data_IF_892029127871
#
_entry.id   IF_892029127871
#
_cell.length_a   1.000
_cell.length_b   1.000
_cell.length_c   1.000
_cell.angle_alpha   90.00
_cell.angle_beta   90.00
_cell.angle_gamma   90.00
#
_symmetry.space_group_name_H-M   'P 1'
#
loop_
_entity.id
_entity.type
_entity.pdbx_description
1 polymer ?
#
# COMPACT_ATOMS: atom_id res chain seq x y z
N UNK A 1 -31.21 -16.65 9.12
CA UNK A 1 -30.13 -16.83 8.25
C UNK A 1 -29.99 -15.35 8.53
N UNK A 2 -28.47 -15.36 9.20
CA UNK A 2 -27.95 -13.60 8.18
C UNK A 2 -27.90 -13.39 6.94
N UNK A 3 -28.67 -12.21 6.69
CA UNK A 3 -28.52 -12.12 5.20
C UNK A 3 -27.51 -12.48 4.13
N UNK A 4 -26.38 -12.69 4.83
CA UNK A 4 -25.41 -13.41 3.64
C UNK A 4 -24.37 -14.75 3.99
N UNK A 5 -25.27 -15.08 5.02
CA UNK A 5 -25.06 -17.39 5.38
C UNK A 5 -25.05 -18.01 3.26
N UNK A 6 -25.84 -17.31 3.18
CA UNK A 6 -25.53 -18.29 1.60
C UNK A 6 -24.96 -17.83 0.48
N UNK A 7 -24.37 -16.64 0.33
CA UNK A 7 -23.77 -15.87 -0.09
C UNK A 7 -22.01 -16.24 0.22
N UNK A 8 -22.12 -16.38 1.47
CA UNK A 8 -20.79 -17.36 2.36
C UNK A 8 -20.68 -18.32 2.03
N UNK A 9 -21.33 -19.52 1.85
CA UNK A 9 -21.33 -20.67 1.54
C UNK A 9 -21.29 -20.76 0.04
N UNK A 10 -21.66 -20.10 -0.50
CA UNK A 10 -21.31 -19.80 -2.02
C UNK A 10 -20.31 -19.61 -2.26
N UNK A 11 -19.73 -18.52 -2.10
CA UNK A 11 -17.80 -17.96 -2.36
C UNK A 11 -17.21 -19.13 -1.84
N UNK A 12 -17.30 -19.62 -0.17
CA UNK A 12 -16.65 -20.97 0.46
C UNK A 12 -16.46 -22.15 -0.43
N UNK A 13 -17.45 -22.53 -0.92
CA UNK A 13 -17.76 -23.33 -2.26
C UNK A 13 -16.58 -23.19 -3.65
N UNK A 14 -16.14 -22.01 -3.82
CA UNK A 14 -15.56 -21.36 -4.71
C UNK A 14 -13.99 -20.96 -4.32
N UNK A 15 -13.72 -20.73 -3.46
CA UNK A 15 -12.90 -19.89 -3.01
C UNK A 15 -13.00 -20.13 -1.54
N UNK A 16 -12.49 -21.08 -0.75
CA UNK A 16 -12.34 -21.73 0.67
C UNK A 16 -11.48 -20.65 1.49
N UNK A 17 -10.81 -19.90 0.93
CA UNK A 17 -9.45 -18.89 1.64
C UNK A 17 -10.41 -17.37 1.77
N UNK A 18 -11.23 -17.06 0.80
CA UNK A 18 -11.82 -15.80 1.14
C UNK A 18 -13.26 -15.94 2.10
N UNK A 19 -13.41 -15.01 2.61
CA UNK A 19 -14.45 -14.51 3.65
C UNK A 19 -15.47 -13.70 2.97
N UNK A 20 -16.74 -13.27 3.43
CA UNK A 20 -17.51 -12.42 3.17
C UNK A 20 -17.45 -11.65 5.07
N UNK A 21 -17.23 -10.44 5.10
CA UNK A 21 -17.47 -10.45 6.34
C UNK A 21 -18.31 -8.76 6.06
N UNK A 22 -19.21 -9.10 7.34
CA UNK A 22 -20.25 -7.70 6.97
C UNK A 22 -19.52 -6.82 7.74
N UNK A 23 -19.97 -5.41 7.80
CA UNK A 23 -19.91 -3.82 8.37
C UNK A 23 -20.70 -4.00 9.63
N UNK A 24 -20.83 -3.09 10.70
CA UNK A 24 -21.45 -2.85 11.26
C UNK A 24 -23.09 -2.46 11.00
N UNK A 25 -23.34 -2.33 9.79
CA UNK A 25 -24.71 -2.18 9.14
C UNK A 25 -25.24 -3.58 8.58
N UNK A 26 -24.32 -4.38 8.63
CA UNK A 26 -24.45 -5.73 8.04
C UNK A 26 -24.09 -5.59 6.62
N UNK A 27 -23.30 -4.95 6.15
CA UNK A 27 -22.94 -4.76 4.52
C UNK A 27 -21.69 -5.87 4.15
N UNK A 28 -21.99 -6.66 3.13
CA UNK A 28 -20.65 -7.38 2.94
C UNK A 28 -19.35 -6.89 2.19
N UNK A 29 -18.32 -7.33 2.79
CA UNK A 29 -17.06 -7.23 1.81
C UNK A 29 -16.63 -8.81 1.67
N UNK A 30 -16.08 -9.00 0.35
CA UNK A 30 -15.32 -10.04 -0.09
C UNK A 30 -13.96 -9.71 0.44
N UNK A 31 -13.08 -10.91 1.22
CA UNK A 31 -11.91 -10.53 1.74
C UNK A 31 -10.82 -11.27 1.55
N UNK A 32 -9.80 -11.50 1.54
CA UNK A 32 -8.78 -12.44 1.56
C UNK A 32 -7.64 -12.30 3.02
N UNK A 33 -7.69 -13.59 3.52
CA UNK A 33 -6.93 -13.71 4.56
C UNK A 33 -5.42 -13.62 4.42
N UNK A 34 -4.95 -13.13 4.86
CA UNK A 34 -3.54 -13.53 4.99
C UNK A 34 -2.59 -13.86 6.21
N UNK A 35 -2.27 -14.92 6.81
CA UNK A 35 -1.59 -15.99 7.55
C UNK A 35 -0.62 -14.77 8.00
N UNK A 36 -0.18 -14.23 9.58
CA UNK A 36 1.02 -13.90 10.16
C UNK A 36 2.28 -14.84 9.33
N UNK A 37 3.46 -14.02 9.12
CA UNK A 37 4.58 -14.66 8.78
C UNK A 37 5.57 -13.70 9.17
N UNK A 38 6.90 -14.29 9.24
CA UNK A 38 8.12 -13.32 9.84
C UNK A 38 9.07 -12.68 9.10
N UNK A 39 9.59 -11.86 8.92
CA UNK A 39 10.52 -11.16 8.13
C UNK A 39 11.57 -12.54 7.11
N UNK A 40 12.08 -13.18 7.84
CA UNK A 40 12.73 -14.21 7.23
C UNK A 40 12.01 -15.50 6.21
N UNK A 41 10.68 -15.50 6.57
CA UNK A 41 9.65 -16.16 5.69
C UNK A 41 9.83 -15.33 4.21
N UNK A 42 9.89 -14.08 4.18
CA UNK A 42 9.90 -13.16 3.00
C UNK A 42 11.29 -12.67 2.54
N UNK A 43 12.10 -12.45 3.20
CA UNK A 43 12.91 -11.92 3.14
C UNK A 43 14.76 -12.60 3.25
N UNK A 44 15.38 -13.42 2.14
CA UNK A 44 16.40 -14.05 2.57
C UNK A 44 17.04 -13.69 3.77
N UNK A 45 17.81 -14.34 4.58
CA UNK A 45 18.77 -13.85 5.64
C UNK A 45 18.28 -12.79 6.13
N UNK A 46 16.81 -12.23 6.49
CA UNK A 46 16.13 -11.05 7.57
C UNK A 46 15.88 -12.31 8.71
N UNK A 47 15.90 -11.29 10.12
CA UNK A 47 15.76 -12.15 11.29
C UNK A 47 14.25 -12.96 11.36
N UNK A 48 14.25 -13.14 12.28
CA UNK A 48 12.84 -14.35 12.87
C UNK A 48 11.74 -13.60 13.24
N UNK A 49 11.97 -12.14 13.51
CA UNK A 49 10.62 -11.55 14.25
C UNK A 49 9.48 -11.45 12.85
N UNK A 50 8.41 -11.56 13.71
CA UNK A 50 7.14 -11.08 12.85
C UNK A 50 7.25 -9.63 11.95
N UNK A 51 6.53 -10.04 10.87
CA UNK A 51 6.57 -8.99 10.53
C UNK A 51 5.62 -7.66 10.80
N UNK A 52 5.87 -6.56 10.73
CA UNK A 52 5.34 -5.58 11.97
C UNK A 52 3.72 -5.35 11.51
N UNK A 53 2.89 -5.44 10.06
CA UNK A 53 1.75 -5.49 9.63
C UNK A 53 0.41 -6.65 10.41
N UNK A 54 1.34 -7.40 11.50
CA UNK A 54 0.94 -8.57 12.08
C UNK A 54 1.00 -8.03 13.56
N UNK A 55 1.58 -6.78 14.38
CA UNK A 55 1.40 -6.19 15.28
C UNK A 55 1.00 -5.34 15.43
N UNK A 56 -0.18 -5.15 15.88
CA UNK A 56 -1.39 -3.69 16.31
C UNK A 56 -1.58 -3.36 17.76
N UNK A 57 -1.01 -2.17 17.99
CA UNK A 57 -0.49 -2.16 19.56
C UNK A 57 0.12 -2.66 20.82
N UNK A 58 1.13 -3.72 19.56
CA UNK A 58 2.24 -4.46 20.35
C UNK A 58 1.45 -5.63 20.71
N UNK A 59 0.21 -5.74 19.85
CA UNK A 59 -0.39 -6.89 19.85
C UNK A 59 0.21 -8.06 18.21
N UNK A 60 0.31 -8.74 18.27
CA UNK A 60 -0.05 -10.18 17.42
C UNK A 60 -1.04 -10.62 17.14
N UNK A 61 -1.17 -10.54 15.86
CA UNK A 61 -2.26 -10.53 15.40
C UNK A 61 -2.15 -12.00 14.78
N UNK A 62 -3.20 -12.98 14.11
CA UNK A 62 -2.49 -14.59 13.85
C UNK A 62 -2.65 -14.48 12.17
N UNK A 63 -2.93 -13.10 11.80
CA UNK A 63 -3.62 -12.96 10.68
C UNK A 63 -4.18 -11.78 10.35
N UNK A 64 -4.35 -10.97 9.16
CA UNK A 64 -5.05 -9.49 8.91
C UNK A 64 -5.94 -10.41 7.39
N UNK A 65 -6.87 -9.03 7.39
CA UNK A 65 -7.80 -9.81 6.13
C UNK A 65 -7.89 -8.23 5.02
N UNK A 66 -7.27 -8.87 3.59
CA UNK A 66 -7.53 -7.29 2.74
C UNK A 66 -8.41 -7.69 2.07
N UNK A 67 -8.94 -6.61 1.19
CA UNK A 67 -10.15 -6.37 0.39
C UNK A 67 -9.42 -6.89 -0.71
N UNK A 68 -10.35 -7.94 -0.83
CA UNK A 68 -10.12 -8.60 -2.65
C UNK A 68 -10.27 -7.97 -3.69
N UNK A 69 -10.84 -6.84 -3.75
CA UNK A 69 -10.96 -5.58 -4.71
C UNK A 69 -10.72 -4.38 -4.19
N UNK A 70 -10.29 -3.19 -5.22
CA UNK A 70 -10.46 -2.25 -4.63
C UNK A 70 -11.64 -2.21 -4.68
N UNK A 71 -11.38 -0.71 -3.41
CA UNK A 71 -13.09 -0.36 -3.25
C UNK A 71 -13.85 0.40 -3.68
N UNK A 72 -15.22 0.27 -3.59
CA UNK A 72 -16.03 1.36 -4.09
C UNK A 72 -17.20 1.66 -2.76
N UNK A 73 -17.55 2.56 -3.04
CA UNK A 73 -17.95 3.65 -1.75
C UNK A 73 -19.68 3.71 -1.90
N UNK A 74 -20.56 3.35 -0.92
CA UNK A 74 -21.79 3.77 -0.66
C UNK A 74 -22.06 3.94 0.69
N UNK A 75 -23.23 5.16 0.49
CA UNK A 75 -23.44 5.50 1.94
C UNK A 75 -22.05 5.96 2.71
N UNK A 76 -21.25 6.66 2.13
CA UNK A 76 -20.12 7.08 2.71
C UNK A 76 -19.04 6.22 3.45
N UNK A 77 -19.23 4.73 3.47
CA UNK A 77 -18.53 3.66 3.69
C UNK A 77 -17.61 2.95 2.55
N UNK A 78 -16.73 2.43 2.84
CA UNK A 78 -16.13 1.19 1.62
C UNK A 78 -16.78 -0.45 1.56
N UNK A 79 -16.51 -0.40 0.66
CA UNK A 79 -16.85 -1.51 0.44
C UNK A 79 -16.04 -2.57 -0.96
N UNK A 80 -15.88 -4.08 -0.96
CA UNK A 80 -15.22 -4.73 -1.43
C UNK A 80 -15.90 -5.58 -2.44
N UNK A 81 -16.40 -5.02 -3.35
CA UNK A 81 -16.89 -5.90 -3.98
C UNK A 81 -16.65 -6.06 -5.87
N UNK A 82 -16.72 -7.42 -6.33
CA UNK A 82 -16.77 -7.29 -7.96
C UNK A 82 -17.31 -7.06 -8.67
N UNK A 83 -16.79 -6.17 -9.41
CA UNK A 83 -17.08 -5.87 -11.08
C UNK A 83 -17.87 -4.60 -10.61
N UNK A 84 -17.58 -3.36 -9.88
CA UNK A 84 -17.57 -2.15 -9.94
C UNK A 84 -16.93 -1.31 -10.11
N UNK A 85 -17.02 0.01 -10.40
CA UNK A 85 -16.30 1.29 -10.86
C UNK A 85 -15.92 1.29 -9.47
N UNK A 86 -14.29 1.49 -8.97
CA UNK A 86 -13.70 1.30 -8.10
C UNK A 86 -13.98 3.37 -7.79
N UNK A 87 -14.08 3.47 -6.41
CA UNK A 87 -14.24 4.66 -5.80
C UNK A 87 -12.84 5.73 -5.98
N UNK A 88 -12.99 6.62 -6.85
CA UNK A 88 -12.01 7.58 -6.68
C UNK A 88 -12.53 8.99 -6.74
N UNK A 89 -11.38 10.31 -6.98
CA UNK A 89 -11.48 11.11 -6.58
C UNK A 89 -11.82 11.52 -5.01
N UNK A 90 -11.12 10.99 -4.24
CA UNK A 90 -11.03 11.05 -2.35
C UNK A 90 -9.59 11.25 -1.72
N UNK A 91 -9.78 11.86 -1.11
CA UNK A 91 -8.48 12.19 0.00
C UNK A 91 -8.39 11.04 0.40
N UNK A 92 -6.94 11.17 1.18
CA UNK A 92 -6.66 10.45 2.18
C UNK A 92 -7.67 10.29 3.34
N UNK A 93 -7.98 10.84 3.94
CA UNK A 93 -9.24 11.84 5.51
C UNK A 93 -10.52 10.82 5.18
N UNK A 94 -10.91 11.19 3.98
CA UNK A 94 -11.82 10.92 3.23
C UNK A 94 -11.82 9.09 3.18
N UNK A 95 -10.94 8.59 2.51
CA UNK A 95 -10.65 7.16 2.77
C UNK A 95 -10.39 6.21 3.62
N UNK A 96 -10.23 7.04 4.35
CA UNK A 96 -9.76 6.50 6.10
C UNK A 96 -10.81 6.66 6.86
N UNK A 97 -11.89 7.66 6.72
CA UNK A 97 -13.40 7.59 6.99
C UNK A 97 -14.15 6.61 6.98
N UNK A 98 -14.11 6.52 5.14
CA UNK A 98 -15.19 5.41 4.97
C UNK A 98 -14.70 4.06 5.10
N UNK A 99 -13.52 3.36 5.86
CA UNK A 99 -12.89 2.54 5.75
C UNK A 99 -13.37 2.58 7.74
N UNK A 100 -13.25 3.21 8.18
CA UNK A 100 -13.05 3.08 9.87
C UNK A 100 -14.45 3.36 9.88
N UNK A 101 -15.75 3.50 9.48
CA UNK A 101 -16.53 4.16 9.81
C UNK A 101 -17.59 2.46 9.74
N UNK A 102 -16.81 1.41 9.04
CA UNK A 102 -17.53 0.53 8.70
C UNK A 102 -17.17 -0.25 10.69
N UNK A 103 -17.07 0.11 11.28
CA UNK A 103 -16.90 -0.43 12.63
C UNK A 103 -15.34 -1.25 12.99
N UNK A 104 -15.37 -1.74 14.32
CA UNK A 104 -14.13 -1.67 14.56
C UNK A 104 -13.82 -3.01 14.27
N UNK A 105 -11.95 -2.65 13.95
CA UNK A 105 -11.44 -3.38 13.17
C UNK A 105 -10.75 -3.21 11.94
N UNK A 106 -11.64 -2.16 11.18
CA UNK A 106 -12.01 -1.93 10.05
C UNK A 106 -10.99 -0.41 9.46
N UNK A 107 -10.67 -0.49 8.82
CA UNK A 107 -9.04 0.81 8.09
C UNK A 107 -8.90 0.55 7.05
N UNK A 108 -8.50 1.97 6.61
CA UNK A 108 -7.57 2.11 5.23
C UNK A 108 -6.01 0.97 4.86
N UNK A 109 -6.21 0.28 4.16
CA UNK A 109 -4.74 -0.64 3.88
C UNK A 109 -3.64 -0.21 4.35
N UNK A 110 -2.80 -0.45 5.39
CA UNK A 110 -1.68 0.41 6.01
C UNK A 110 -0.58 0.12 5.05
N UNK A 111 0.80 1.24 4.99
CA UNK A 111 1.75 1.00 4.16
C UNK A 111 2.42 -0.61 4.80
N UNK A 112 2.30 -0.71 5.98
CA UNK A 112 3.16 -2.32 6.72
C UNK A 112 2.32 -3.02 6.02
N UNK A 113 1.39 -3.30 6.18
CA UNK A 113 0.38 -4.29 5.06
C UNK A 113 0.41 -4.51 3.70
N UNK A 114 0.62 -3.45 3.19
CA UNK A 114 1.29 -3.43 1.93
C UNK A 114 2.55 -3.59 1.18
N UNK A 115 3.44 -3.46 2.31
CA UNK A 115 4.79 -3.91 1.90
C UNK A 115 4.94 -5.75 2.45
N UNK A 116 3.67 -6.48 3.23
CA UNK A 116 3.51 -7.79 3.85
C UNK A 116 3.37 -8.02 2.56
N UNK A 117 2.44 -7.59 1.67
CA UNK A 117 1.87 -8.44 0.63
C UNK A 117 3.08 -8.01 -0.34
N UNK A 118 3.56 -7.04 -0.82
CA UNK A 118 4.56 -6.86 -1.97
C UNK A 118 5.85 -7.94 -1.61
N UNK A 119 6.71 -8.14 -0.24
CA UNK A 119 7.15 -9.16 0.00
C UNK A 119 6.94 -10.51 -0.25
N UNK A 120 5.93 -10.95 0.16
CA UNK A 120 4.91 -12.12 -0.24
C UNK A 120 4.94 -12.33 -1.46
N UNK A 121 4.92 -11.37 -2.38
CA UNK A 121 4.59 -11.88 -3.67
C UNK A 121 5.39 -11.62 -4.65
N UNK A 122 7.03 -11.27 -4.14
CA UNK A 122 8.43 -11.33 -4.36
C UNK A 122 8.90 -12.51 -3.69
N UNK A 123 8.41 -13.30 -2.82
CA UNK A 123 8.79 -14.10 -2.33
C UNK A 123 8.41 -16.03 -3.11
N UNK A 124 7.10 -15.79 -3.29
CA UNK A 124 7.03 -16.38 -4.15
C UNK A 124 6.93 -16.49 -5.49
N UNK A 125 7.37 -15.65 -6.36
CA UNK A 125 7.76 -15.03 -7.60
C UNK A 125 6.55 -15.07 -8.42
N UNK A 126 5.46 -14.14 -7.53
CA UNK A 126 4.07 -13.81 -8.02
C UNK A 126 3.59 -12.20 -8.17
N UNK A 127 4.59 -11.46 -8.95
CA UNK A 127 4.70 -10.12 -9.27
C UNK A 127 3.08 -10.24 -10.21
N UNK A 128 1.90 -9.49 -9.61
CA UNK A 128 0.67 -9.35 -9.98
C UNK A 128 0.93 -8.85 -11.63
N UNK A 129 0.37 -8.90 -12.73
CA UNK A 129 -0.15 -7.63 -13.87
C UNK A 129 -1.40 -6.84 -13.41
N UNK A 130 -1.71 -5.78 -14.11
CA UNK A 130 -3.16 -5.56 -14.25
C UNK A 130 -3.42 -4.32 -14.54
N UNK A 131 -4.14 -3.65 -15.05
CA UNK A 131 -4.65 -2.63 -15.96
C UNK A 131 -3.46 -1.42 -15.94
N UNK A 132 -2.27 -1.18 -16.14
CA UNK A 132 -1.32 -0.32 -16.30
C UNK A 132 -1.31 0.19 -18.01
N UNK A 133 -1.54 -0.16 -18.73
CA UNK A 133 -2.25 0.24 -19.97
C UNK A 133 -3.87 0.74 -20.49
N UNK A 134 -4.53 1.09 -20.15
CA UNK A 134 -5.64 1.42 -20.75
C UNK A 134 -5.92 0.28 -21.30
N UNK A 135 -6.72 -0.79 -20.14
CA UNK A 135 -7.86 -1.69 -19.81
C UNK A 135 -7.14 -3.16 -19.62
N UNK A 136 -5.78 -2.88 -19.67
CA UNK A 136 -4.78 -4.33 -19.99
C UNK A 136 -3.55 -3.94 -19.47
N UNK A 137 -2.50 -5.15 -19.21
CA UNK A 137 -1.26 -4.49 -18.62
C UNK A 137 -0.23 -4.45 -19.99
N UNK A 138 0.75 -3.46 -19.63
CA UNK A 138 1.62 -3.46 -20.64
C UNK A 138 2.18 -4.76 -22.05
N UNK A 139 2.63 -6.08 -21.09
CA UNK A 139 2.62 -7.21 -21.52
C UNK A 139 1.66 -7.83 -22.57
N UNK A 140 0.27 -7.34 -22.21
CA UNK A 140 -0.52 -7.92 -23.26
C UNK A 140 -0.82 -7.28 -24.21
N UNK A 141 -1.17 -7.56 -25.37
CA UNK A 141 -1.76 -7.43 -26.42
C UNK A 141 -3.06 -7.00 -26.63
N UNK A 142 -4.31 -7.63 -26.28
CA UNK A 142 -5.85 -7.49 -26.07
C UNK A 142 -6.03 -6.94 -24.52
N UNK A 143 -7.34 -6.02 -24.75
CA UNK A 143 -7.61 -5.68 -23.32
C UNK A 143 -8.15 -6.80 -22.91
N UNK A 144 -8.39 -6.89 -21.33
CA UNK A 144 -8.62 -7.68 -20.59
C UNK A 144 -9.79 -7.95 -19.85
N UNK A 145 -9.97 -6.82 -18.83
CA UNK A 145 -10.73 -6.10 -17.85
C UNK A 145 -11.92 -5.75 -18.37
N UNK A 146 -13.11 -5.57 -18.05
CA UNK A 146 -14.49 -4.98 -18.46
C UNK A 146 -14.27 -3.19 -18.47
N UNK A 147 -14.51 -2.98 -19.01
CA UNK A 147 -14.19 -0.98 -19.15
C UNK A 147 -15.19 -0.45 -18.36
N UNK A 148 -14.87 -0.11 -16.89
CA UNK A 148 -15.52 1.29 -16.18
C UNK A 148 -15.73 2.24 -17.03
N UNK A 149 -14.31 2.93 -17.00
CA UNK A 149 -14.30 4.92 -17.41
C UNK A 149 -13.55 4.23 -18.69
N UNK A 150 -13.42 5.74 -19.43
CA UNK A 150 -12.32 6.47 -20.36
C UNK A 150 -12.28 7.44 -20.45
N UNK A 151 -10.96 7.48 -21.12
CA UNK A 151 -10.37 8.58 -21.33
C UNK A 151 -11.37 9.33 -22.41
N UNK A 152 -10.81 11.09 -22.16
CA UNK A 152 -11.59 11.62 -22.99
C UNK A 152 -11.47 11.29 -24.95
N UNK A 153 -9.78 10.38 -25.31
CA UNK A 153 -9.62 9.84 -26.60
C UNK A 153 -10.08 8.25 -26.64
N UNK A 154 -11.30 7.81 -25.41
CA UNK A 154 -11.71 7.21 -25.69
C UNK A 154 -10.79 5.39 -25.70
N UNK A 155 -9.90 5.80 -24.88
CA UNK A 155 -8.75 4.76 -24.37
C UNK A 155 -9.35 4.53 -23.06
N UNK A 156 -9.44 2.77 -22.50
CA UNK A 156 -10.33 2.67 -21.40
C UNK A 156 -9.15 3.19 -20.27
N UNK A 157 -9.77 3.86 -19.44
CA UNK A 157 -9.13 4.29 -18.08
C UNK A 157 -8.81 3.16 -16.95
N UNK A 158 -10.27 3.63 -16.33
CA UNK A 158 -10.50 2.38 -15.54
C UNK A 158 -10.65 0.84 -15.79
N UNK A 159 -11.05 -0.15 -15.26
CA UNK A 159 -11.46 -1.47 -15.58
C UNK A 159 -12.66 -1.82 -13.87
N UNK A 160 -13.52 -2.45 -14.47
CA UNK A 160 -14.29 -2.80 -13.39
C UNK A 160 -13.39 -3.64 -12.33
N UNK A 161 -13.84 -3.95 -11.07
CA UNK A 161 -13.11 -4.49 -9.87
C UNK A 161 -12.95 -5.89 -10.21
N UNK A 162 -11.43 -6.44 -10.39
CA UNK A 162 -11.69 -8.52 -10.33
C UNK A 162 -12.14 -8.50 -11.61
N UNK A 163 -12.34 -7.79 -12.35
CA UNK A 163 -12.69 -8.52 -14.18
C UNK A 163 -11.20 -8.72 -15.11
N UNK A 164 -9.86 -8.10 -14.38
CA UNK A 164 -9.07 -9.10 -14.56
C UNK A 164 -8.81 -10.35 -14.73
N UNK A 165 -7.95 -11.19 -15.31
CA UNK A 165 -7.60 -12.24 -15.56
C UNK A 165 -7.08 -12.65 -14.09
N UNK A 166 -6.66 -13.75 -14.12
CA UNK A 166 -6.19 -14.33 -12.28
C UNK A 166 -4.56 -13.63 -12.75
N UNK A 167 -3.89 -13.26 -13.27
CA UNK A 167 -2.45 -13.06 -13.15
C UNK A 167 -2.59 -11.36 -12.54
N UNK A 168 -3.61 -11.02 -12.64
CA UNK A 168 -4.25 -9.40 -11.71
C UNK A 168 -3.91 -9.61 -10.73
N UNK A 169 -4.11 -10.90 -9.75
CA UNK A 169 -4.41 -11.16 -8.54
C UNK A 169 -2.64 -12.02 -8.01
N UNK A 170 -2.75 -11.14 -6.88
CA UNK A 170 -1.08 -11.00 -5.87
C UNK A 170 -0.76 -12.63 -6.23
N UNK A 171 -1.74 -13.46 -6.25
CA UNK A 171 -1.34 -14.93 -6.11
C UNK A 171 -1.12 -15.66 -7.67
N UNK A 172 -1.72 -14.76 -8.51
CA UNK A 172 -2.24 -15.45 -9.52
C UNK A 172 -3.36 -16.49 -9.81
N UNK A 173 -3.75 -16.32 -9.19
CA UNK A 173 -5.03 -17.81 -8.56
C UNK A 173 -6.61 -16.93 -8.55
N UNK A 174 -7.56 -17.52 -9.31
CA UNK A 174 -8.95 -16.56 -8.95
C UNK A 174 -9.04 -15.94 -7.66
N UNK A 175 -8.46 -16.80 -5.96
CA UNK A 175 -8.98 -16.68 -4.95
C UNK A 175 -8.17 -15.17 -3.94
N UNK A 176 -7.17 -14.82 -5.32
CA UNK A 176 -6.10 -13.39 -4.67
C UNK A 176 -7.26 -12.32 -4.79
N UNK A 177 -6.12 -11.71 -4.33
CA UNK A 177 -6.26 -9.89 -3.96
C UNK A 177 -6.03 -9.01 -5.56
N UNK A 178 -7.15 -8.63 -5.82
CA UNK A 178 -7.21 -8.24 -7.09
C UNK A 178 -6.35 -6.92 -7.48
N UNK A 179 -6.16 -6.38 -8.32
CA UNK A 179 -5.81 -4.80 -8.89
C UNK A 179 -4.98 -4.14 -8.11
N UNK A 180 -3.89 -4.69 -7.96
CA UNK A 180 -2.45 -4.10 -6.81
C UNK A 180 -1.66 -3.48 -8.00
N UNK A 181 -1.74 -4.08 -9.28
CA UNK A 181 -0.88 -3.11 -10.16
C UNK A 181 -1.76 -2.60 -10.72
N UNK A 182 -1.66 -1.16 -10.92
CA UNK A 182 -2.88 -0.10 -11.52
C UNK A 182 -3.93 -0.25 -11.86
N UNK A 183 -4.82 -0.34 -12.67
CA UNK A 183 -6.14 0.45 -12.52
C UNK A 183 -6.15 1.84 -11.35
N UNK A 184 -6.53 1.70 -10.09
CA UNK A 184 -6.41 3.24 -9.91
C UNK A 184 -5.23 3.05 -8.66
N UNK A 185 -4.32 4.11 -8.47
CA UNK A 185 -3.56 4.19 -7.30
C UNK A 185 -4.56 3.92 -6.34
N UNK A 186 -3.75 3.54 -5.37
CA UNK A 186 -4.52 3.61 -3.76
C UNK A 186 -3.65 3.88 -2.67
N UNK A 187 -4.52 4.90 -1.84
CA UNK A 187 -4.22 5.67 -0.50
C UNK A 187 -3.37 4.42 0.65
N UNK A 188 -2.21 4.58 0.98
CA UNK A 188 -2.15 3.53 2.07
C UNK A 188 -1.19 4.61 3.20
N UNK A 189 -1.65 3.80 4.32
CA UNK A 189 -2.04 4.40 5.72
C UNK A 189 -0.97 4.44 6.27
N UNK A 190 -0.49 5.03 7.28
CA UNK A 190 0.27 5.05 8.61
C UNK A 190 1.51 5.07 8.07
N UNK A 191 1.89 6.29 7.01
CA UNK A 191 3.13 6.37 6.42
C UNK A 191 3.07 7.46 6.26
N UNK A 192 4.20 8.87 5.97
CA UNK A 192 3.79 9.96 5.26
C UNK A 192 5.64 10.32 5.80
N UNK A 193 5.74 11.37 4.47
CA UNK A 193 6.90 11.86 4.63
C UNK A 193 7.15 13.32 5.46
N UNK A 194 7.87 13.95 6.34
CA UNK A 194 7.93 15.45 6.62
C UNK A 194 9.35 16.00 6.12
N UNK A 195 8.92 16.90 5.22
CA UNK A 195 10.42 17.69 4.34
C UNK A 195 11.44 16.31 4.42
N UNK A 196 10.69 15.37 3.92
CA UNK A 196 12.03 14.47 3.39
C UNK A 196 12.22 13.67 4.49
N UNK A 197 11.60 13.69 5.86
CA UNK A 197 11.73 13.09 6.75
C UNK A 197 10.97 11.66 6.81
N UNK A 198 11.10 10.59 7.17
CA UNK A 198 9.74 9.55 7.56
C UNK A 198 9.59 9.26 8.81
N UNK A 199 8.56 9.32 8.64
CA UNK A 199 7.46 9.21 9.74
C UNK A 199 6.11 7.90 9.34
N UNK A 200 6.00 7.20 10.61
CA UNK A 200 5.28 6.30 10.46
C UNK A 200 4.56 5.95 11.99
N UNK A 201 3.37 5.24 12.04
CA UNK A 201 3.01 4.99 12.56
C UNK A 201 3.50 3.63 13.52
N UNK A 202 3.71 3.18 14.68
CA UNK A 202 4.75 2.13 14.99
C UNK A 202 3.97 0.80 14.34
N UNK A 203 4.59 -0.36 13.76
CA UNK A 203 4.13 -1.37 13.20
C UNK A 203 3.28 -1.30 12.86
N UNK A 204 1.98 -1.84 12.83
CA UNK A 204 0.59 -1.76 12.34
C UNK A 204 -0.37 -0.97 12.91
N UNK A 205 0.15 0.15 13.34
CA UNK A 205 -0.92 0.27 14.50
C UNK A 205 -1.76 1.49 13.79
N UNK A 206 -1.46 1.88 12.90
CA UNK A 206 -2.59 2.63 11.79
C UNK A 206 -4.05 2.14 11.71
N UNK A 207 -3.85 0.26 11.65
CA UNK A 207 -5.07 -0.24 12.01
C UNK A 207 -5.82 0.09 12.81
N UNK A 208 -5.27 0.40 14.01
CA UNK A 208 -6.48 0.77 14.74
C UNK A 208 -6.73 2.46 14.82
N UNK A 209 -8.50 2.39 14.35
CA UNK A 209 -8.96 4.07 14.21
C UNK A 209 -8.97 4.61 15.68
N UNK A 210 -8.46 3.98 16.55
CA UNK A 210 -8.15 4.91 18.09
C UNK A 210 -6.85 5.64 17.98
N UNK A 211 -6.20 5.32 16.73
CA UNK A 211 -4.55 6.33 16.57
C UNK A 211 -4.89 6.89 15.73
N UNK A 212 -4.60 8.13 16.21
CA UNK A 212 -4.76 9.63 15.34
C UNK A 212 -3.48 9.50 14.15
N UNK A 213 -4.25 9.37 12.80
CA UNK A 213 -3.39 10.13 12.15
C UNK A 213 -3.49 11.37 11.45
N UNK A 214 -3.84 11.92 12.07
CA UNK A 214 -3.78 13.51 11.77
C UNK A 214 -2.34 14.31 11.93
N UNK A 215 -2.26 15.34 11.33
CA UNK A 215 -0.64 16.17 10.66
C UNK A 215 -0.50 16.32 12.33
N UNK A 216 -1.08 16.76 13.37
CA UNK A 216 -1.02 17.01 14.56
C UNK A 216 -0.08 16.14 15.80
N UNK A 217 -0.42 14.69 15.30
CA UNK A 217 -0.61 13.38 15.93
C UNK A 217 0.51 13.27 16.76
N UNK A 218 0.75 13.12 17.98
CA UNK A 218 1.79 12.14 18.46
C UNK A 218 2.67 11.15 18.18
N UNK A 219 1.45 10.13 17.81
CA UNK A 219 1.75 8.91 17.09
C UNK A 219 2.20 8.86 16.31
N UNK A 220 2.63 9.91 15.57
CA UNK A 220 3.84 9.94 14.64
C UNK A 220 5.23 9.85 14.98
N UNK A 221 6.07 8.85 14.73
CA UNK A 221 7.68 8.45 15.25
C UNK A 221 7.98 9.01 13.47
N UNK A 222 9.19 9.15 13.77
CA UNK A 222 10.29 9.18 12.72
C UNK A 222 11.45 8.32 13.62
N UNK A 223 12.48 7.27 12.66
CA UNK A 223 13.03 6.36 12.66
C UNK A 223 14.51 6.48 12.84
N UNK A 224 15.28 6.82 14.18
CA UNK A 224 16.65 6.62 14.19
C UNK A 224 17.30 5.98 13.08
N UNK A 225 17.88 6.19 12.48
CA UNK A 225 18.83 5.28 11.00
C UNK A 225 19.71 4.80 11.69
N UNK A 226 20.73 5.23 12.82
CA UNK A 226 21.71 4.71 13.71
C UNK A 226 21.52 3.37 14.18
N UNK A 227 20.14 4.13 14.97
CA UNK A 227 19.74 2.76 16.08
C UNK A 227 18.70 1.55 15.15
N UNK A 228 17.58 2.41 14.67
CA UNK A 228 16.56 1.59 14.35
C UNK A 228 15.27 1.86 15.16
N UNK A 229 15.94 3.17 16.38
CA UNK A 229 14.76 2.94 17.32
C UNK A 229 13.58 4.13 16.99
N UNK A 230 12.19 4.11 17.31
CA UNK A 230 11.31 5.28 16.90
C UNK A 230 11.29 5.91 17.92
N UNK A 231 11.56 7.55 17.16
CA UNK A 231 12.25 8.54 17.92
C UNK A 231 11.09 9.62 17.85
N UNK A 232 10.89 10.94 18.82
CA UNK A 232 9.73 12.20 18.48
C UNK A 232 10.55 13.16 17.47
N UNK A 233 9.74 13.25 16.44
CA UNK A 233 9.61 13.88 15.29
C UNK A 233 9.50 15.45 15.05
N UNK A 234 10.90 16.32 15.30
CA UNK A 234 10.90 17.66 15.41
C UNK A 234 10.07 18.37 14.87
N UNK A 235 8.95 17.89 13.72
CA UNK A 235 8.01 18.29 12.68
C UNK A 235 9.12 19.22 11.50
N UNK A 236 9.97 19.47 11.60
CA UNK A 236 10.94 20.40 10.65
C UNK A 236 11.49 18.89 9.61
N UNK A 237 11.75 17.74 10.04
CA UNK A 237 12.29 16.41 9.04
C UNK A 237 13.85 17.02 9.34
N UNK A 238 14.45 17.71 10.69
CA UNK A 238 15.35 17.72 10.73
C UNK A 238 15.68 16.65 12.35
N UNK A 239 15.17 15.77 12.81
CA UNK A 239 15.21 15.10 13.80
C UNK A 239 16.84 14.54 13.44
N UNK A 240 17.66 14.42 15.00
CA UNK A 240 18.73 13.88 14.47
C UNK A 240 18.62 12.77 14.66
N UNK A 241 19.63 12.14 13.79
CA UNK A 241 19.68 10.52 13.15
C UNK A 241 18.69 10.10 12.53
N UNK A 242 17.42 10.53 12.67
CA UNK A 242 16.34 10.34 11.58
C UNK A 242 16.90 9.79 10.11
N UNK A 243 15.92 8.65 9.85
CA UNK A 243 15.80 8.47 8.34
C UNK A 243 14.92 9.82 7.36
N UNK A 244 16.03 10.36 6.46
CA UNK A 244 15.84 11.08 5.55
C UNK A 244 15.66 10.55 4.17
N UNK A 245 15.02 10.86 3.30
CA UNK A 245 14.86 10.82 1.73
C UNK A 245 15.52 11.64 0.94
N UNK A 246 17.07 11.25 0.64
CA UNK A 246 17.62 12.68 0.00
C UNK A 246 17.69 11.53 -1.62
N UNK A 247 17.75 12.72 -2.57
CA UNK A 247 18.22 12.53 -3.72
C UNK A 247 19.59 12.80 -4.53
N UNK A 248 19.80 12.01 -4.53
CA UNK A 248 21.60 11.27 -4.54
C UNK A 248 22.06 10.66 -6.17
N UNK A 249 22.35 11.77 -7.16
CA UNK A 249 22.73 10.89 -8.71
C UNK A 249 21.34 10.51 -9.28
N UNK A 250 20.42 11.38 -8.89
CA UNK A 250 19.18 10.81 -9.55
C UNK A 250 18.18 9.93 -9.31
N UNK A 251 18.62 9.27 -8.03
CA UNK A 251 18.03 8.42 -7.42
C UNK A 251 17.76 8.61 -5.87
N UNK A 252 16.70 8.34 -5.48
CA UNK A 252 15.93 7.69 -4.05
C UNK A 252 17.22 7.29 -3.09
N UNK A 253 17.87 8.44 -2.46
CA UNK A 253 18.88 7.67 -0.59
C UNK A 253 17.93 7.66 0.04
N UNK A 254 18.34 6.67 1.33
CA UNK A 254 18.05 6.70 2.73
C UNK A 254 19.31 7.00 3.42
N UNK A 255 19.24 8.46 4.08
CA UNK A 255 20.26 8.94 4.83
C UNK A 255 19.81 9.27 6.44
N UNK A 256 21.13 9.34 7.14
CA UNK A 256 20.52 10.00 8.60
C UNK A 256 20.86 11.24 8.49
N UNK A 257 21.68 11.91 8.07
CA UNK A 257 22.57 13.34 7.87
C UNK A 257 21.54 14.34 7.18
N UNK A 258 22.60 15.37 6.69
CA UNK A 258 21.18 16.49 6.34
C UNK A 258 21.18 16.15 4.94
N UNK A 259 19.78 16.41 4.08
CA UNK A 259 19.47 16.60 2.98
C UNK A 259 20.52 17.05 1.84
N UNK A 260 21.13 16.67 0.64
CA UNK A 260 21.75 17.68 -0.04
C UNK A 260 21.00 18.08 -1.58
N UNK A 261 19.65 17.51 -1.31
CA UNK A 261 19.18 17.74 -2.40
C UNK A 261 17.44 17.76 -2.41
N UNK A 262 17.27 18.85 -1.31
CA UNK A 262 15.89 19.58 -0.88
C UNK A 262 15.21 20.05 -2.00
N UNK A 263 13.89 19.80 -2.51
CA UNK A 263 12.93 20.48 -3.16
C UNK A 263 11.65 19.69 -3.26
N UNK A 264 11.24 21.03 -2.83
CA UNK A 264 9.23 20.80 -3.17
C UNK A 264 8.84 20.39 -4.51
N UNK A 265 9.31 19.28 -5.07
CA UNK A 265 8.80 18.83 -6.39
C UNK A 265 8.73 17.30 -6.11
N UNK A 266 8.00 16.80 -7.10
CA UNK A 266 7.19 15.03 -7.12
C UNK A 266 8.81 14.85 -7.96
N UNK A 267 9.72 13.94 -7.87
CA UNK A 267 10.97 13.13 -8.22
C UNK A 267 11.26 11.82 -7.85
N UNK A 268 11.53 11.22 -8.68
CA UNK A 268 11.45 9.44 -8.51
C UNK A 268 13.09 9.19 -9.49
N UNK A 269 13.20 7.56 -9.03
CA UNK A 269 13.53 6.76 -9.55
C UNK A 269 12.89 5.35 -9.44
N UNK A 270 13.85 4.34 -10.87
CA UNK A 270 13.28 2.94 -10.36
C UNK A 270 13.18 2.39 -8.88
N UNK A 271 12.43 1.86 -8.02
CA UNK A 271 12.16 1.37 -6.84
C UNK A 271 13.85 0.34 -6.93
N UNK A 272 14.33 -0.04 -8.13
CA UNK A 272 15.56 -1.34 -7.72
C UNK A 272 16.94 -0.47 -7.50
N UNK A 273 16.53 0.54 -7.83
CA UNK A 273 17.56 1.62 -7.68
C UNK A 273 17.62 3.10 -6.45
N UNK A 274 16.98 2.44 -5.38
CA UNK A 274 16.48 3.15 -4.31
C UNK A 274 18.04 2.56 -3.47
N UNK A 275 18.80 3.44 -2.58
CA UNK A 275 19.41 2.98 -2.02
C UNK A 275 19.61 3.14 -0.62
N UNK A 276 20.37 3.33 0.02
CA UNK A 276 20.71 3.62 1.88
C UNK A 276 21.93 3.93 2.03
N UNK A 277 22.54 4.88 2.68
CA UNK A 277 23.75 5.20 3.07
C UNK A 277 24.50 3.57 4.20
N UNK A 278 25.58 3.75 4.39
CA UNK A 278 26.42 2.98 4.95
C UNK A 278 26.05 2.98 5.91
N UNK A 279 25.98 4.46 7.10
CA UNK A 279 25.69 4.25 8.07
C UNK A 279 24.40 3.93 8.54
N UNK A 280 23.29 4.04 7.69
CA UNK A 280 22.25 2.84 8.27
C UNK A 280 22.17 1.94 8.49
N UNK A 281 21.75 1.44 9.68
CA UNK A 281 21.66 0.07 10.19
C UNK A 281 21.12 -0.42 10.01
N UNK A 282 21.39 -1.93 10.23
CA UNK A 282 20.35 -3.21 9.61
C UNK A 282 18.82 -3.04 10.43
N UNK A 283 18.57 -2.52 11.73
CA UNK A 283 17.64 -2.94 11.73
C UNK A 283 16.68 -1.28 11.33
N UNK A 284 17.11 -0.64 10.95
CA UNK A 284 16.35 0.91 10.01
C UNK A 284 16.12 0.20 8.88
N UNK A 285 17.15 -0.33 8.13
CA UNK A 285 17.01 -1.17 6.96
C UNK A 285 16.10 -2.27 7.42
N UNK A 286 15.79 -2.71 7.77
CA UNK A 286 14.50 -3.78 8.30
C UNK A 286 12.72 -3.18 8.20
N UNK A 287 12.98 -1.87 8.80
CA UNK A 287 11.75 -1.00 9.03
C UNK A 287 11.42 -1.04 7.22
N UNK A 288 12.03 -0.50 6.64
CA UNK A 288 12.40 0.16 4.92
C UNK A 288 11.90 -1.04 4.31
N UNK A 289 12.42 -1.96 4.53
CA UNK A 289 12.05 -3.25 3.69
C UNK A 289 11.19 -3.87 4.15
N UNK A 290 10.10 -3.78 4.68
CA UNK A 290 8.90 -4.26 6.09
C UNK A 290 7.49 -3.13 5.13
N UNK A 291 8.49 -1.98 4.78
CA UNK A 291 7.48 -0.85 4.04
C UNK A 291 7.74 -0.71 2.23
N UNK A 292 8.19 -1.65 2.07
CA UNK A 292 7.93 -1.83 0.37
C UNK A 292 8.62 -0.68 0.13
N UNK A 293 10.12 0.05 0.70
CA UNK A 293 10.72 1.02 0.78
C UNK A 293 12.15 1.60 0.45
N UNK A 294 12.92 0.23 0.72
CA UNK A 294 14.10 0.00 -0.69
C UNK A 294 14.15 -1.50 -0.50
N UNK A 295 14.91 -1.81 -1.78
CA UNK A 295 14.75 -3.06 -2.51
C UNK A 295 15.83 -3.88 -1.84
N UNK A 296 15.24 -5.39 -0.98
CA UNK A 296 15.93 -6.11 -0.50
C UNK A 296 16.58 -6.95 -1.74
N UNK A 297 16.78 -6.92 -2.23
CA UNK A 297 17.67 -7.68 -3.14
C UNK A 297 17.96 -6.88 -4.28
N UNK A 298 19.75 -6.71 -4.89
CA UNK A 298 19.53 -6.22 -5.80
C UNK A 298 19.96 -7.18 -6.87
N UNK A 299 19.63 -8.31 -7.34
CA UNK A 299 19.33 -9.46 -8.47
C UNK A 299 18.11 -9.42 -8.87
N UNK A 300 17.15 -9.06 -7.74
CA UNK A 300 15.93 -9.75 -8.35
C UNK A 300 15.37 -8.49 -9.37
N UNK A 301 14.01 -8.97 -10.41
CA UNK A 301 13.66 -7.73 -11.28
C UNK A 301 12.48 -7.46 -10.56
N UNK A 302 12.34 -5.80 -9.93
CA UNK A 302 11.48 -5.46 -9.90
C UNK A 302 10.40 -5.09 -10.57
N UNK A 303 10.44 -5.24 -11.79
CA UNK A 303 9.41 -5.52 -13.29
C UNK A 303 9.43 -3.64 -14.03
N UNK A 304 10.31 -2.82 -13.24
CA UNK A 304 10.09 -1.48 -13.88
C UNK A 304 9.82 -0.61 -12.75
N UNK A 305 9.41 -1.43 -11.59
CA UNK A 305 8.48 -0.61 -10.58
C UNK A 305 8.98 1.12 -10.38
N UNK A 306 8.40 2.08 -10.05
CA UNK A 306 8.84 3.30 -10.24
C UNK A 306 8.49 3.84 -8.85
N UNK A 307 9.59 4.43 -7.83
CA UNK A 307 9.72 4.97 -6.41
C UNK A 307 9.57 6.72 -6.67
N UNK A 308 8.36 7.17 -6.85
CA UNK A 308 8.71 8.71 -6.57
C UNK A 308 8.42 9.05 -5.06
N UNK A 309 8.97 10.41 -4.83
CA UNK A 309 9.10 11.50 -3.41
C UNK A 309 9.29 12.92 -3.52
N UNK A 310 8.59 13.60 -2.75
CA UNK A 310 8.78 14.99 -2.52
C UNK A 310 9.32 15.24 -1.16
N UNK A 311 10.66 15.79 -1.59
CA UNK A 311 11.41 15.80 0.03
C UNK A 311 11.78 17.15 1.17
N UNK A 312 10.75 18.62 0.04
CA UNK A 312 10.92 19.40 0.39
C UNK A 312 9.67 20.10 1.13
N UNK A 313 8.55 19.30 1.01
CA UNK A 313 6.97 19.95 1.45
C UNK A 313 6.72 19.33 3.05
N UNK A 314 5.63 20.22 3.37
CA UNK A 314 5.41 19.85 5.18
C UNK A 314 4.60 18.27 5.45
N UNK A 315 4.49 18.03 4.16
CA UNK A 315 3.71 16.72 4.31
C UNK A 315 3.49 15.75 3.03
N UNK A 316 3.42 14.09 3.11
CA UNK A 316 3.32 14.09 1.46
C UNK A 316 2.70 12.45 2.15
N UNK A 317 2.07 12.07 1.45
CA UNK A 317 1.10 10.43 1.87
C UNK A 317 1.44 9.67 0.71
N UNK A 318 1.34 8.18 0.80
CA UNK A 318 1.85 7.36 -0.15
C UNK A 318 0.58 7.00 -0.63
N UNK A 319 0.82 6.92 -1.83
CA UNK A 319 -0.27 6.19 -2.68
C UNK A 319 1.04 5.07 -3.72
N UNK A 320 -0.21 3.93 -3.84
CA UNK A 320 0.74 2.75 -3.85
C UNK A 320 0.13 2.06 -5.51
N UNK A 321 0.66 1.13 -6.26
CA UNK A 321 0.25 0.44 -7.30
C UNK A 321 -0.15 0.48 -8.77
N UNK A 322 0.40 2.27 -8.63
CA UNK A 322 0.44 3.16 -10.01
C UNK A 322 -1.40 3.08 -10.72
N UNK A 323 -1.81 4.13 -11.52
CA UNK A 323 -2.64 3.47 -12.33
C UNK A 323 -3.02 3.04 -13.96
N UNK A 324 -3.70 2.83 -14.58
CA UNK A 324 -4.81 2.72 -16.04
C UNK A 324 -3.33 3.25 -16.96
N UNK A 325 -2.48 4.60 -16.53
CA UNK A 325 -1.56 4.83 -17.58
C UNK A 325 -0.36 5.10 -17.71
N UNK A 326 -0.17 3.89 -15.91
CA UNK A 326 1.37 3.97 -15.86
C UNK A 326 2.25 3.19 -16.34
N UNK A 327 2.36 2.42 -17.24
CA UNK A 327 2.88 1.54 -18.31
C UNK A 327 3.64 0.29 -16.70
N UNK A 328 4.79 0.52 -17.31
CA UNK A 328 5.67 -0.56 -16.65
C UNK A 328 6.59 0.02 -15.30
N UNK A 329 5.75 1.05 -15.00
CA UNK A 329 6.02 1.87 -13.41
C UNK A 329 4.96 1.32 -12.76
N UNK A 330 4.43 1.17 -12.71
CA UNK A 330 3.39 0.16 -11.99
C UNK A 330 3.31 -0.67 -11.40
N UNK A 331 2.95 -1.34 -10.24
CA UNK A 331 2.94 -2.55 -9.39
C UNK A 331 3.00 -2.46 -8.14
N UNK A 332 3.80 -3.69 -7.45
CA UNK A 332 3.43 -3.76 -6.34
C UNK A 332 4.37 -2.97 -5.35
N UNK A 333 5.75 -2.67 -6.07
CA UNK A 333 6.61 -1.46 -5.40
C UNK A 333 6.60 -0.15 -5.77
N UNK A 334 5.67 -0.09 -6.72
CA UNK A 334 5.74 1.55 -7.53
C UNK A 334 4.78 2.29 -6.14
N UNK A 335 5.30 2.96 -5.69
CA UNK A 335 4.83 4.22 -4.41
C UNK A 335 5.16 5.30 -5.18
N UNK A 336 4.24 6.17 -4.96
CA UNK A 336 4.20 8.05 -5.15
C UNK A 336 3.96 8.50 -3.60
N UNK A 337 5.08 8.79 -3.23
CA UNK A 337 5.48 9.87 -1.81
C UNK A 337 5.06 11.67 -2.04
N UNK A 338 4.98 11.92 -3.25
CA UNK A 338 4.60 13.35 -3.91
C UNK A 338 3.61 14.26 -3.27
N UNK A 339 1.86 13.73 -3.23
CA UNK A 339 1.11 14.54 -3.17
C UNK A 339 0.30 14.50 -1.20
N UNK A 340 0.00 16.05 -1.06
CA UNK A 340 -0.85 15.64 0.40
C UNK A 340 -1.82 15.22 0.14
N UNK A 341 -2.40 14.60 1.28
CA UNK A 341 -3.56 13.75 2.05
C UNK A 341 -5.03 14.92 1.32
N UNK A 342 -4.42 15.97 0.86
CA UNK A 342 -5.96 16.91 0.06
C UNK A 342 -5.96 16.26 -0.82
N UNK A 343 -5.00 15.72 -1.85
CA UNK A 343 -5.42 15.43 -3.19
C UNK A 343 -6.58 14.38 -3.31
N UNK A 344 -7.00 14.67 -4.32
CA UNK A 344 -8.07 13.54 -4.71
C UNK A 344 -8.34 13.81 -6.57
N UNK A 345 -7.22 12.94 -6.86
CA UNK A 345 -7.81 12.99 -8.31
C UNK A 345 -8.14 11.61 -8.91
N UNK A 346 -9.50 11.41 -9.94
CA UNK A 346 -9.70 10.32 -10.44
C UNK A 346 -9.36 9.56 -10.61
N UNK A 347 -7.68 9.32 -10.35
CA UNK A 347 -6.95 7.97 -10.27
C UNK A 347 -6.49 7.77 -9.18
N UNK A 348 -7.01 8.23 -8.15
CA UNK A 348 -6.50 7.82 -6.91
C UNK A 348 -7.97 7.69 -5.87
N UNK A 349 -7.84 5.96 -5.52
CA UNK A 349 -8.75 5.53 -4.80
C UNK A 349 -7.91 5.05 -3.50
N UNK A 350 -8.54 3.69 -3.35
CA UNK A 350 -8.36 3.39 -1.59
C UNK A 350 -8.56 1.79 -1.62
N UNK A 351 -8.32 0.70 -0.65
CA UNK A 351 -9.45 -0.17 -0.50
C UNK A 351 -8.97 -0.51 1.29
N UNK A 352 -9.90 -1.10 2.00
CA UNK A 352 -10.03 -1.30 3.46
C UNK A 352 -9.46 -2.69 3.92
N UNK A 353 -9.01 -2.84 4.52
CA UNK A 353 -8.88 -4.18 5.14
C UNK A 353 -8.93 -4.48 6.98
N UNK A 354 -8.93 -5.33 7.35
CA UNK A 354 -9.50 -5.81 8.66
C UNK A 354 -8.51 -6.74 9.66
N UNK A 355 -8.44 -6.21 10.95
CA UNK A 355 -7.82 -7.44 11.60
C UNK A 355 -8.99 -7.76 12.80
N UNK A 356 -8.79 -8.40 13.79
CA UNK A 356 -9.54 -8.90 14.57
C UNK A 356 -9.19 -8.89 16.37
#
# INVERSE_FOLDING_TARGET
MSNFDLSSLALASAFPTNKILTDDKGLPSVMVYIPKFKMSDVIDGAGDSTHPAFIVNGVEKNGIYISKYQNVAYNNRAYSLPGEDPKVSITADTARKYCEDKGAGWHMMSAMEWGALALWCKKNGWMPWGNNNYGKDTRETMKKGVPAKYESDGRTATILTGTGPVEYSHNKQLDGIYDLNGNVWEWSDGMRLVYGELQVLENNNAADSSNSKAASSAAWKAIDGTTGELITPDGNGTTTNSLKLDMVSSKGKWITGTLSDKKDEGRGCSFASVTADTNVCDKAKAILYALAMLPDSTTFDYEGDYFWFNNGNAERFAIRGGGWNYGAYAGLFCTHLAYPRSNSYWYIGFRSAFYE
#
